data_IF_246668272940
#
_entry.id   IF_246668272940
#
_cell.length_a   1.000
_cell.length_b   1.000
_cell.length_c   1.000
_cell.angle_alpha   90.00
_cell.angle_beta   90.00
_cell.angle_gamma   90.00
#
_symmetry.space_group_name_H-M   'P 1'
#
loop_
_entity.id
_entity.type
_entity.pdbx_description
1 polymer ?
#
# COMPACT_ATOMS: atom_id res chain seq x y z
N UNK A 1 36.62 10.30 18.44
CA UNK A 1 36.69 8.96 17.89
C UNK A 1 36.34 7.61 18.28
N UNK A 2 35.21 7.33 18.26
CA UNK A 2 34.57 6.74 19.40
C UNK A 2 35.61 4.89 18.90
N UNK A 3 35.75 5.04 18.19
CA UNK A 3 36.67 3.67 16.93
C UNK A 3 37.60 3.71 17.87
N UNK A 4 38.49 4.37 18.42
CA UNK A 4 39.80 4.39 18.76
C UNK A 4 39.84 4.11 20.06
N UNK A 5 38.74 4.43 20.90
CA UNK A 5 38.72 4.68 22.67
C UNK A 5 38.01 3.38 22.38
N UNK A 6 37.23 2.56 22.22
CA UNK A 6 36.60 1.38 22.54
C UNK A 6 36.90 0.14 21.87
N UNK A 7 37.76 0.30 20.54
CA UNK A 7 38.24 -0.84 19.99
C UNK A 7 39.45 -0.74 20.49
N UNK A 8 40.28 -2.20 20.21
CA UNK A 8 41.65 -2.09 19.70
C UNK A 8 42.08 -1.96 18.31
N UNK A 9 43.21 -2.22 18.22
CA UNK A 9 44.27 -1.62 17.63
C UNK A 9 43.98 -2.64 16.15
N UNK A 10 43.68 -3.91 16.30
CA UNK A 10 43.13 -4.93 15.73
C UNK A 10 41.87 -5.22 15.32
N UNK A 11 41.12 -4.29 16.59
CA UNK A 11 39.08 -4.18 15.74
C UNK A 11 38.53 -4.67 17.02
N UNK A 12 38.97 -5.31 17.82
CA UNK A 12 38.41 -6.28 18.94
C UNK A 12 37.75 -5.02 19.94
N UNK A 13 36.24 -5.09 19.84
CA UNK A 13 35.53 -4.45 20.72
C UNK A 13 35.94 -4.61 22.81
N UNK A 14 36.55 -3.79 23.28
CA UNK A 14 36.82 -3.51 24.49
C UNK A 14 35.72 -3.43 25.49
N UNK A 15 34.96 -4.22 25.89
CA UNK A 15 33.54 -4.02 26.88
C UNK A 15 33.75 -2.96 28.24
N UNK A 16 35.22 -3.52 29.31
CA UNK A 16 35.55 -2.62 30.15
C UNK A 16 35.44 -1.67 29.90
N UNK A 17 36.02 -0.76 28.38
CA UNK A 17 36.11 0.65 28.02
C UNK A 17 35.12 1.11 27.61
N UNK A 18 34.00 -0.01 27.06
CA UNK A 18 32.90 0.34 26.54
C UNK A 18 31.48 1.02 27.82
N UNK A 19 31.90 0.40 29.00
CA UNK A 19 31.34 0.82 30.12
C UNK A 19 31.51 1.74 31.05
N UNK A 20 32.83 2.08 30.53
CA UNK A 20 33.09 3.16 31.00
C UNK A 20 33.61 4.72 30.14
N UNK A 21 32.27 4.73 29.29
CA UNK A 21 32.69 5.59 27.93
C UNK A 21 31.42 6.51 27.97
N UNK A 22 31.27 7.97 28.73
CA UNK A 22 30.35 8.79 29.16
C UNK A 22 29.40 9.14 27.88
N UNK A 23 29.74 8.46 26.85
CA UNK A 23 28.77 9.36 25.62
C UNK A 23 28.08 7.75 24.50
N UNK A 24 27.93 6.57 25.88
CA UNK A 24 27.33 5.22 25.31
C UNK A 24 26.05 5.81 24.23
N UNK A 25 25.19 6.54 25.08
CA UNK A 25 24.29 6.93 24.98
C UNK A 25 24.03 7.85 23.24
N UNK A 26 24.71 8.70 23.21
CA UNK A 26 25.31 9.37 21.67
C UNK A 26 25.21 8.61 20.91
N UNK A 27 26.35 7.71 20.98
CA UNK A 27 26.32 6.39 20.13
C UNK A 27 25.51 5.40 19.48
N UNK A 28 24.31 5.03 20.74
CA UNK A 28 23.37 4.45 20.15
C UNK A 28 22.42 5.87 19.35
N UNK A 29 22.33 6.59 19.56
CA UNK A 29 21.52 7.89 19.05
C UNK A 29 21.60 7.86 17.63
N UNK A 30 23.21 7.83 17.75
CA UNK A 30 23.54 7.92 16.02
C UNK A 30 23.04 7.00 15.00
N UNK A 31 22.74 6.08 15.21
CA UNK A 31 22.33 5.02 14.60
C UNK A 31 21.01 5.21 14.39
N UNK A 32 20.09 5.91 15.57
CA UNK A 32 18.76 6.23 15.19
C UNK A 32 18.23 7.44 14.57
N UNK A 33 19.09 8.57 14.51
CA UNK A 33 19.18 9.87 14.52
C UNK A 33 20.19 10.82 13.46
N UNK A 34 20.18 9.81 12.30
CA UNK A 34 20.70 10.48 11.07
C UNK A 34 18.91 10.38 10.59
N UNK A 35 18.38 11.86 11.15
CA UNK A 35 17.55 12.47 10.61
C UNK A 35 17.30 12.21 9.24
N UNK A 36 18.41 12.16 8.20
CA UNK A 36 17.72 12.28 6.93
C UNK A 36 17.89 11.21 6.52
N UNK A 37 17.81 9.61 7.46
CA UNK A 37 17.79 7.96 6.77
C UNK A 37 16.16 8.02 7.09
N UNK A 38 15.90 8.89 8.22
CA UNK A 38 14.38 8.39 8.77
C UNK A 38 13.47 9.23 7.95
N UNK A 39 13.76 10.35 7.35
CA UNK A 39 12.71 11.58 6.52
C UNK A 39 12.92 10.83 5.02
N UNK A 40 13.80 10.11 4.67
CA UNK A 40 14.36 9.64 3.58
C UNK A 40 13.11 8.22 3.46
N UNK A 41 13.24 7.53 4.87
CA UNK A 41 12.17 6.05 4.78
C UNK A 41 10.79 6.47 4.81
N UNK A 42 10.97 7.19 5.65
CA UNK A 42 9.34 8.16 5.65
C UNK A 42 8.59 8.35 4.78
N UNK A 43 9.71 9.37 3.97
CA UNK A 43 9.38 10.04 2.08
C UNK A 43 9.12 8.77 1.31
N UNK A 44 10.09 7.16 1.24
CA UNK A 44 9.42 5.74 0.67
C UNK A 44 8.43 5.85 1.16
N UNK A 45 7.92 5.65 2.51
CA UNK A 45 6.67 4.92 3.14
C UNK A 45 5.82 5.79 2.71
N UNK A 46 5.68 7.39 2.01
CA UNK A 46 4.64 8.04 2.10
C UNK A 46 4.50 7.79 0.37
N UNK A 47 6.03 8.08 -0.42
CA UNK A 47 5.57 7.55 -2.23
C UNK A 47 4.69 5.74 -1.95
N UNK A 48 5.01 5.10 -1.08
CA UNK A 48 4.36 3.90 -1.33
C UNK A 48 2.73 3.98 -1.36
N UNK A 49 2.26 4.81 -0.39
CA UNK A 49 1.10 4.72 0.43
C UNK A 49 0.40 6.25 -0.81
N UNK A 50 0.80 7.06 -1.14
CA UNK A 50 0.24 7.58 -2.41
C UNK A 50 0.26 6.82 -3.72
N UNK A 51 0.30 5.38 -3.72
CA UNK A 51 0.56 4.60 -4.82
C UNK A 51 -0.38 4.09 -4.46
N UNK A 52 -1.08 3.49 -3.34
CA UNK A 52 -2.05 3.17 -3.04
C UNK A 52 -3.58 3.55 -2.46
N UNK A 53 -3.33 4.89 -2.36
CA UNK A 53 -4.24 6.04 -2.26
C UNK A 53 -4.64 6.55 -3.74
N UNK A 54 -3.86 6.51 -4.80
CA UNK A 54 -4.09 6.37 -6.49
C UNK A 54 -5.28 5.24 -6.54
N UNK A 55 -4.93 4.24 -6.36
CA UNK A 55 -5.61 3.46 -6.92
C UNK A 55 -7.22 3.40 -6.26
N UNK A 56 -7.25 3.38 -4.85
CA UNK A 56 -8.22 3.56 -3.81
C UNK A 56 -9.45 4.96 -4.50
N UNK A 57 -8.21 6.14 -4.95
CA UNK A 57 -9.25 7.34 -5.44
C UNK A 57 -9.60 6.83 -7.02
N UNK A 58 -9.02 5.95 -7.93
CA UNK A 58 -9.53 5.61 -9.04
C UNK A 58 -10.37 4.41 -8.99
N UNK A 59 -10.60 3.66 -8.06
CA UNK A 59 -11.65 2.81 -7.89
C UNK A 59 -13.17 4.25 -7.02
N UNK A 60 -12.61 4.68 -6.35
CA UNK A 60 -13.87 5.56 -6.01
C UNK A 60 -14.27 6.34 -6.86
N UNK A 61 -14.03 6.95 -7.98
CA UNK A 61 -14.29 7.87 -9.31
C UNK A 61 -15.06 6.51 -10.29
N UNK A 62 -14.57 5.36 -10.02
CA UNK A 62 -15.52 4.76 -11.42
C UNK A 62 -16.86 3.84 -10.52
N UNK A 63 -16.60 3.96 -9.18
CA UNK A 63 -17.67 3.65 -8.78
C UNK A 63 -18.78 4.76 -8.59
N UNK A 64 -18.17 6.15 -8.36
CA UNK A 64 -18.90 7.45 -8.21
C UNK A 64 -19.88 7.34 -10.47
N UNK A 65 -18.53 7.43 -11.24
CA UNK A 65 -19.01 7.41 -11.96
C UNK A 65 -20.11 6.43 -12.97
N UNK A 66 -20.27 5.24 -12.30
CA UNK A 66 -21.40 4.32 -12.94
C UNK A 66 -22.78 4.65 -12.60
N UNK A 67 -23.49 4.61 -13.54
CA UNK A 67 -24.84 4.43 -13.73
C UNK A 67 -25.38 3.98 -12.56
N UNK A 68 -26.39 3.93 -12.03
CA UNK A 68 -27.89 3.26 -10.60
C UNK A 68 -28.48 2.28 -10.94
N UNK A 69 -28.47 1.41 -11.04
CA UNK A 69 -29.72 0.21 -11.18
C UNK A 69 -30.50 -0.02 -9.98
N UNK A 70 -31.79 -0.11 -10.22
CA UNK A 70 -32.99 -0.90 -8.45
C UNK A 70 -32.75 -2.00 -8.54
N UNK A 71 -32.61 -2.99 -9.53
CA UNK A 71 -32.40 -4.41 -9.28
C UNK A 71 -31.06 -4.99 -9.58
N UNK A 72 -30.86 -6.37 -8.75
CA UNK A 72 -29.17 -6.67 -9.11
C UNK A 72 -28.85 -6.93 -10.16
N UNK A 73 -30.14 -7.81 -10.84
CA UNK A 73 -29.81 -8.63 -12.08
C UNK A 73 -29.45 -7.62 -13.34
N UNK A 74 -29.94 -6.27 -13.47
CA UNK A 74 -29.20 -5.09 -14.22
C UNK A 74 -28.10 -5.00 -14.02
N UNK A 75 -27.15 -5.47 -12.90
CA UNK A 75 -25.96 -4.95 -12.62
C UNK A 75 -25.27 -6.09 -13.48
N UNK A 76 -25.32 -6.76 -14.37
CA UNK A 76 -24.74 -7.75 -15.11
C UNK A 76 -25.35 -7.46 -16.16
N UNK A 77 -24.29 -7.29 -17.44
CA UNK A 77 -24.51 -7.38 -18.69
C UNK A 77 -23.75 -8.61 -19.40
N UNK A 78 -24.20 -9.38 -19.73
CA UNK A 78 -24.09 -10.91 -20.32
C UNK A 78 -23.82 -9.99 -21.72
N UNK A 79 -22.58 -10.01 -22.46
CA UNK A 79 -22.22 -9.50 -23.91
C UNK A 79 -21.71 -10.79 -24.34
N UNK A 80 -23.18 -10.99 -25.17
CA UNK A 80 -22.62 -12.48 -25.76
C UNK A 80 -22.06 -11.77 -27.47
N UNK A 81 -20.73 -11.56 -27.50
CA UNK A 81 -20.20 -11.16 -28.35
C UNK A 81 -20.28 -12.11 -29.54
N UNK A 82 -21.28 -11.42 -30.73
CA UNK A 82 -21.70 -12.15 -32.25
C UNK A 82 -20.38 -12.60 -32.71
N UNK A 83 -19.23 -12.42 -32.56
CA UNK A 83 -18.66 -12.74 -33.70
C UNK A 83 -17.63 -14.12 -33.12
N UNK A 84 -18.31 -14.79 -32.43
CA UNK A 84 -17.54 -15.99 -31.64
C UNK A 84 -18.53 -16.95 -32.18
N UNK A 85 -19.06 -17.19 -33.53
CA UNK A 85 -20.09 -18.15 -33.77
C UNK A 85 -19.45 -19.10 -34.65
N UNK A 86 -18.29 -18.54 -35.24
CA UNK A 86 -17.81 -19.50 -35.91
C UNK A 86 -16.31 -20.34 -35.41
N UNK A 87 -15.57 -20.19 -33.99
CA UNK A 87 -14.85 -21.10 -33.85
C UNK A 87 -14.85 -21.41 -32.32
N UNK A 88 -15.18 -22.74 -32.63
CA UNK A 88 -16.02 -23.78 -30.88
C UNK A 88 -14.50 -24.07 -30.34
N UNK A 89 -14.28 -22.85 -29.59
CA UNK A 89 -12.90 -22.38 -28.32
C UNK A 89 -14.42 -22.13 -26.86
N UNK A 90 -13.63 -22.85 -25.84
CA UNK A 90 -14.41 -22.43 -24.64
C UNK A 90 -14.18 -21.60 -24.35
N UNK A 91 -14.33 -20.49 -25.08
CA UNK A 91 -14.98 -18.91 -24.38
C UNK A 91 -15.79 -18.54 -23.40
N UNK A 92 -15.30 -18.57 -22.33
CA UNK A 92 -16.16 -18.37 -21.09
C UNK A 92 -16.90 -16.95 -21.27
N UNK A 93 -18.72 -16.85 -20.97
CA UNK A 93 -18.84 -15.68 -21.54
C UNK A 93 -18.26 -14.47 -20.26
N UNK A 94 -17.47 -13.66 -21.18
CA UNK A 94 -17.35 -12.28 -20.28
C UNK A 94 -18.52 -11.36 -19.66
N UNK A 95 -18.54 -11.53 -18.45
CA UNK A 95 -19.31 -10.74 -17.33
C UNK A 95 -19.21 -9.66 -17.44
N UNK A 96 -20.09 -8.37 -18.03
CA UNK A 96 -19.08 -6.94 -16.86
C UNK A 96 -20.16 -6.28 -16.71
N UNK A 97 -19.53 -5.95 -15.50
CA UNK A 97 -20.63 -5.28 -14.27
C UNK A 97 -20.94 -3.69 -15.07
N UNK A 98 -22.00 -3.57 -15.71
CA UNK A 98 -22.28 -2.19 -16.08
C UNK A 98 -23.12 -1.05 -15.26
N UNK A 99 -23.71 -1.19 -14.31
CA UNK A 99 -24.30 -0.77 -13.21
C UNK A 99 -24.23 -1.23 -11.69
N UNK A 100 -24.53 -0.45 -10.72
CA UNK A 100 -24.80 -1.05 -9.36
C UNK A 100 -25.85 -0.56 -8.43
N UNK A 101 -26.15 -0.96 -7.85
CA UNK A 101 -27.52 -0.53 -6.88
C UNK A 101 -26.57 0.09 -5.99
N UNK A 102 -27.39 0.99 -5.30
CA UNK A 102 -27.28 2.09 -3.90
C UNK A 102 -26.67 1.64 -3.04
N UNK A 103 -27.22 0.50 -2.58
CA UNK A 103 -26.31 -0.67 -1.19
C UNK A 103 -25.24 -1.00 -1.34
N UNK A 104 -25.17 -1.76 -2.84
CA UNK A 104 -23.80 -1.99 -2.84
C UNK A 104 -22.68 -1.02 -3.04
N UNK A 105 -22.93 -0.02 -3.90
CA UNK A 105 -22.46 1.30 -3.33
C UNK A 105 -22.08 1.51 -2.34
N UNK A 106 -22.62 1.97 -1.45
CA UNK A 106 -22.45 2.05 0.41
C UNK A 106 -21.56 1.30 0.74
N UNK A 107 -21.47 -0.15 0.70
CA UNK A 107 -21.10 -1.30 0.53
C UNK A 107 -19.81 -1.34 0.95
N UNK A 108 -19.57 -1.11 -1.16
CA UNK A 108 -18.15 -0.95 -1.43
C UNK A 108 -17.21 0.60 -0.52
N UNK A 109 -18.14 1.23 -0.55
CA UNK A 109 -17.07 2.81 -0.14
C UNK A 109 -16.71 2.20 1.23
N UNK A 110 -18.15 1.64 2.32
CA UNK A 110 -17.45 1.42 3.85
C UNK A 110 -16.23 0.39 4.14
N UNK A 111 -16.37 -0.56 2.94
CA UNK A 111 -16.15 -2.20 3.08
C UNK A 111 -14.74 -2.08 2.13
N UNK A 112 -14.09 -1.66 1.50
CA UNK A 112 -13.28 -1.23 0.41
C UNK A 112 -12.12 -0.06 0.86
N UNK A 113 -13.33 0.75 0.09
CA UNK A 113 -12.88 1.88 0.36
C UNK A 113 -12.21 2.54 1.43
N UNK A 114 -12.96 2.95 2.54
CA UNK A 114 -12.71 3.33 4.11
C UNK A 114 -12.03 2.86 4.87
N UNK A 115 -11.64 1.42 4.99
CA UNK A 115 -10.35 0.59 5.47
C UNK A 115 -9.07 1.00 4.71
N UNK A 116 -8.89 0.74 3.31
CA UNK A 116 -7.58 1.70 2.60
C UNK A 116 -7.53 2.99 3.63
N UNK A 117 -8.53 3.95 3.21
CA UNK A 117 -8.43 5.40 3.76
C UNK A 117 -7.51 5.00 4.97
N UNK A 118 -7.83 4.09 5.93
CA UNK A 118 -7.51 4.41 7.60
C UNK A 118 -6.29 3.63 7.78
N UNK A 119 -5.82 2.41 7.11
CA UNK A 119 -4.34 1.49 6.99
C UNK A 119 -3.51 2.32 6.04
N UNK A 120 -3.61 3.25 5.13
CA UNK A 120 -2.75 4.06 4.68
C UNK A 120 -2.73 5.19 5.03
#
# INVERSE_FOLDING_TARGET
DYHAQVFDAVGNFMQETWEQFDRQQQVCEIAMTTAGFYEVSLFLWWLSMMKEFRTTWRLFLNISHMPSCKRGYDMLRIQATPEDVDMKEYHRPMVHIVALTVSARFFLYFLVCLPKFVIC
#
